data_IF_894530887218
#
_entry.id   IF_894530887218
#
_cell.length_a   1.000
_cell.length_b   1.000
_cell.length_c   1.000
_cell.angle_alpha   90.00
_cell.angle_beta   90.00
_cell.angle_gamma   90.00
#
_symmetry.space_group_name_H-M   'P 1'
#
loop_
_entity.id
_entity.type
_entity.pdbx_description
1 polymer ?
#
# COMPACT_ATOMS: atom_id res chain seq x y z
N UNK A 1 -4.09 -26.08 41.63
CA UNK A 1 -4.45 -25.22 40.25
C UNK A 1 -5.87 -26.06 39.93
N UNK A 2 -6.78 -26.20 39.85
CA UNK A 2 -8.06 -26.45 39.23
C UNK A 2 -7.92 -26.47 38.00
N UNK A 3 -8.12 -27.65 37.18
CA UNK A 3 -8.34 -28.00 35.99
C UNK A 3 -8.84 -27.12 34.84
N UNK A 4 -10.04 -26.89 35.59
CA UNK A 4 -10.90 -25.66 35.30
C UNK A 4 -10.82 -24.51 34.91
N UNK A 5 -9.50 -23.71 36.04
CA UNK A 5 -8.76 -22.60 35.85
C UNK A 5 -7.78 -22.67 34.99
N UNK A 6 -7.21 -23.78 34.56
CA UNK A 6 -6.51 -23.91 33.15
C UNK A 6 -7.01 -23.97 32.12
N UNK A 7 -8.47 -24.75 31.82
CA UNK A 7 -8.97 -24.79 31.09
C UNK A 7 -9.54 -23.23 30.66
N UNK A 8 -10.11 -22.78 31.74
CA UNK A 8 -10.40 -21.25 31.14
C UNK A 8 -9.37 -20.33 30.70
N UNK A 9 -8.62 -20.24 30.97
CA UNK A 9 -6.71 -19.74 31.06
C UNK A 9 -7.09 -20.18 29.28
N UNK A 10 -6.40 -21.37 29.36
CA UNK A 10 -6.50 -21.82 27.95
C UNK A 10 -7.11 -21.32 26.53
N UNK A 11 -8.33 -21.38 26.83
CA UNK A 11 -9.20 -20.76 26.26
C UNK A 11 -9.94 -19.15 25.54
N UNK A 12 -9.36 -18.59 27.16
CA UNK A 12 -9.31 -16.71 27.07
C UNK A 12 -7.93 -16.50 25.88
N UNK A 13 -6.75 -17.06 26.34
CA UNK A 13 -5.72 -16.96 25.27
C UNK A 13 -5.98 -17.19 24.09
N UNK A 14 -6.58 -18.23 23.42
CA UNK A 14 -7.02 -18.87 22.27
C UNK A 14 -8.08 -17.56 21.60
N UNK A 15 -9.03 -17.18 22.52
CA UNK A 15 -9.66 -15.77 22.01
C UNK A 15 -9.03 -14.84 21.83
N UNK A 16 -7.79 -14.71 22.75
CA UNK A 16 -7.23 -13.10 22.38
C UNK A 16 -6.21 -13.46 21.38
N UNK A 17 -5.98 -14.40 20.85
CA UNK A 17 -4.96 -14.75 19.54
C UNK A 17 -5.60 -14.57 17.98
N UNK A 18 -7.14 -14.68 18.68
CA UNK A 18 -7.92 -14.54 17.14
C UNK A 18 -9.13 -13.53 16.62
N UNK A 19 -9.00 -12.65 17.66
CA UNK A 19 -9.64 -11.11 17.36
C UNK A 19 -8.48 -10.50 16.34
N UNK A 20 -8.86 -10.31 14.86
CA UNK A 20 -8.07 -9.72 14.49
C UNK A 20 -8.70 -8.80 13.84
N UNK A 21 -8.77 -7.68 14.43
CA UNK A 21 -9.46 -6.01 14.06
C UNK A 21 -9.02 -5.95 12.45
N UNK A 22 -9.66 -5.89 11.89
CA UNK A 22 -9.60 -5.89 10.59
C UNK A 22 -9.96 -4.47 9.98
N UNK A 23 -8.65 -3.40 9.81
CA UNK A 23 -8.79 -2.69 9.33
C UNK A 23 -8.95 -2.26 7.92
N UNK A 24 -10.09 -0.86 7.55
CA UNK A 24 -9.85 -0.98 6.16
C UNK A 24 -8.80 0.10 6.06
N UNK A 25 -8.27 -0.53 4.28
CA UNK A 25 -7.16 0.03 3.85
C UNK A 25 -7.15 1.03 3.60
N UNK A 26 -5.90 2.11 3.72
CA UNK A 26 -5.81 3.62 3.94
C UNK A 26 -4.54 3.78 2.81
N UNK A 27 -5.10 4.86 2.18
CA UNK A 27 -4.12 5.06 1.24
C UNK A 27 -4.02 6.73 0.92
N UNK A 28 -2.99 7.42 -0.25
CA UNK A 28 -2.74 8.55 -0.22
C UNK A 28 -3.62 8.64 -1.25
N UNK A 29 -4.20 9.79 -1.71
CA UNK A 29 -5.55 9.82 -2.70
C UNK A 29 -5.48 11.23 -3.40
N UNK A 30 -4.66 11.58 -4.32
CA UNK A 30 -4.18 13.37 -4.54
C UNK A 30 -3.45 13.27 -6.15
N UNK A 31 -3.64 14.46 -6.26
CA UNK A 31 -2.75 14.64 -7.78
C UNK A 31 -1.80 15.87 -8.02
N UNK A 32 -0.91 15.99 -8.15
CA UNK A 32 0.16 16.76 -8.10
C UNK A 32 0.31 17.90 -8.80
N UNK A 33 -0.52 17.55 -9.97
CA UNK A 33 -0.96 19.02 -10.77
C UNK A 33 -1.97 19.83 -9.83
N UNK A 34 -2.80 19.19 -8.99
CA UNK A 34 -3.87 20.35 -8.18
C UNK A 34 -3.45 20.17 -6.68
N UNK A 35 -2.52 19.54 -6.27
CA UNK A 35 -2.02 19.67 -5.01
C UNK A 35 -0.26 19.46 -5.21
N UNK A 36 0.83 19.93 -4.66
CA UNK A 36 1.95 19.84 -5.18
C UNK A 36 2.50 19.39 -4.02
N UNK A 37 1.99 19.07 -2.84
CA UNK A 37 1.96 18.39 -1.54
C UNK A 37 2.12 16.60 -2.52
N UNK A 38 1.66 15.90 -3.09
CA UNK A 38 1.15 15.26 -3.65
C UNK A 38 2.58 14.39 -4.53
N UNK A 39 3.81 15.67 -4.92
CA UNK A 39 5.26 15.54 -5.60
C UNK A 39 5.96 14.66 -4.38
N UNK A 40 5.79 15.09 -3.34
CA UNK A 40 6.41 14.95 -1.87
C UNK A 40 6.56 12.72 -2.00
N UNK A 41 8.09 12.69 -1.73
CA UNK A 41 8.08 11.22 -1.47
C UNK A 41 7.57 10.70 -0.10
N UNK A 42 6.64 11.32 0.94
CA UNK A 42 5.80 11.05 2.10
C UNK A 42 5.15 12.43 1.80
N UNK A 43 3.63 12.50 1.24
CA UNK A 43 2.50 13.27 1.07
C UNK A 43 2.05 13.43 2.58
N UNK A 44 1.49 14.65 3.16
CA UNK A 44 1.03 15.01 4.23
C UNK A 44 -0.17 13.75 4.41
N UNK A 45 -0.47 13.49 5.41
CA UNK A 45 -1.36 12.28 6.19
C UNK A 45 -2.82 13.22 5.79
N UNK A 46 -3.04 14.00 5.64
CA UNK A 46 -4.32 14.86 5.12
C UNK A 46 -4.41 14.61 3.86
N UNK A 47 -3.72 14.25 2.86
CA UNK A 47 -3.84 13.91 1.48
C UNK A 47 -4.31 12.14 1.88
N UNK A 48 -4.64 11.56 2.62
CA UNK A 48 -5.25 10.32 2.87
C UNK A 48 -6.48 9.90 3.10
N UNK A 49 -6.65 8.52 2.35
CA UNK A 49 -8.25 8.05 2.91
C UNK A 49 -8.21 7.14 2.95
N UNK A 50 -9.75 6.56 3.60
CA UNK A 50 -10.01 5.29 3.55
C UNK A 50 -10.63 4.66 2.74
N UNK A 51 -10.09 3.45 1.77
CA UNK A 51 -10.76 2.75 0.83
C UNK A 51 -11.68 2.64 0.83
N UNK A 52 -12.37 2.34 1.59
CA UNK A 52 -13.53 1.59 1.86
C UNK A 52 -14.80 2.49 2.02
N UNK A 53 -14.34 4.15 2.16
CA UNK A 53 -15.42 4.91 2.08
C UNK A 53 -15.80 5.22 0.47
N UNK A 54 -15.05 4.85 -0.45
CA UNK A 54 -15.60 4.75 -1.78
C UNK A 54 -16.88 3.96 -1.99
N UNK A 55 -18.25 4.69 -2.72
CA UNK A 55 -18.89 4.22 -2.88
C UNK A 55 -19.02 3.57 -4.40
N UNK A 56 -18.55 2.45 -4.73
CA UNK A 56 -18.29 1.93 -5.77
C UNK A 56 -18.40 0.73 -5.62
N UNK A 57 -20.34 0.34 -5.90
CA UNK A 57 -20.46 -0.76 -5.88
C UNK A 57 -19.99 -2.00 -6.62
N UNK A 58 -19.31 -1.53 -7.88
CA UNK A 58 -18.88 -2.60 -8.99
C UNK A 58 -17.52 -3.30 -8.51
N UNK A 59 -16.57 -2.48 -7.87
CA UNK A 59 -14.82 -3.07 -7.15
C UNK A 59 -14.71 -2.81 -5.79
N UNK A 60 -14.27 -4.23 -5.15
CA UNK A 60 -13.70 -3.84 -3.96
C UNK A 60 -12.17 -2.62 -3.85
N UNK A 61 -11.83 -2.07 -3.39
CA UNK A 61 -10.32 -0.99 -3.57
C UNK A 61 -9.75 -2.03 -2.30
N UNK A 62 -8.54 -2.71 -2.91
CA UNK A 62 -8.15 -3.82 -2.51
C UNK A 62 -6.35 -3.10 -2.21
N UNK A 63 -5.89 -2.45 -3.01
CA UNK A 63 -4.55 -2.17 -3.17
C UNK A 63 -4.62 -0.78 -3.37
N UNK A 64 -3.39 0.36 -2.94
CA UNK A 64 -3.38 1.37 -3.08
C UNK A 64 -2.10 1.62 -4.28
N UNK A 65 -2.11 2.27 -5.31
CA UNK A 65 -1.43 2.92 -6.20
C UNK A 65 -1.07 4.19 -6.37
N UNK A 66 0.20 3.71 -7.64
CA UNK A 66 1.13 5.64 -7.87
C UNK A 66 1.24 5.37 -8.54
N UNK A 67 1.16 6.58 -9.47
CA UNK A 67 1.48 6.55 -11.21
C UNK A 67 2.42 8.02 -10.97
N UNK A 68 3.11 7.53 -11.65
CA UNK A 68 4.14 8.64 -11.91
C UNK A 68 4.26 8.64 -13.89
N UNK A 69 3.39 9.72 -13.72
CA UNK A 69 3.30 9.78 -15.75
C UNK A 69 4.35 11.08 -16.09
N UNK A 70 5.35 10.88 -17.19
CA UNK A 70 5.98 12.02 -17.88
C UNK A 70 6.22 12.31 -19.26
N UNK A 71 5.30 13.84 -19.28
CA UNK A 71 5.74 13.86 -21.14
C UNK A 71 7.04 14.39 -21.59
N UNK A 72 7.63 13.85 -22.34
CA UNK A 72 8.73 14.10 -22.51
C UNK A 72 9.21 15.51 -23.08
N UNK A 73 8.28 15.68 -24.51
CA UNK A 73 8.22 16.57 -25.60
C UNK A 73 6.58 16.91 -25.66
N UNK A 74 6.59 18.37 -26.31
CA UNK A 74 5.05 18.50 -26.32
C UNK A 74 4.62 17.96 -27.15
N UNK A 75 3.08 17.57 -26.75
CA UNK A 75 2.10 16.52 -27.48
C UNK A 75 1.18 17.47 -27.32
N UNK A 76 -0.04 17.72 -28.59
CA UNK A 76 -0.82 18.34 -29.32
C UNK A 76 -1.09 20.02 -28.37
N UNK A 77 0.31 20.08 -28.07
CA UNK A 77 0.23 21.77 -27.64
C UNK A 77 0.48 21.64 -25.86
N UNK A 78 0.32 20.85 -25.51
CA UNK A 78 0.77 20.21 -23.98
C UNK A 78 2.31 20.59 -23.79
N UNK A 79 2.83 21.23 -22.82
CA UNK A 79 4.38 21.22 -22.74
C UNK A 79 4.58 19.88 -22.01
N UNK A 80 5.79 19.37 -21.81
CA UNK A 80 6.44 18.88 -21.02
C UNK A 80 6.13 18.82 -19.55
N UNK A 81 5.73 17.96 -18.73
CA UNK A 81 5.24 18.04 -17.50
C UNK A 81 5.59 16.80 -17.25
N UNK A 82 5.59 16.40 -15.32
CA UNK A 82 5.78 15.51 -14.64
C UNK A 82 4.65 15.65 -13.34
N UNK A 83 3.94 14.14 -12.96
CA UNK A 83 2.94 13.90 -12.37
C UNK A 83 2.73 12.98 -11.92
N UNK A 84 2.63 13.49 -10.36
CA UNK A 84 2.48 11.96 -9.31
C UNK A 84 1.08 12.10 -9.40
N UNK A 85 0.51 10.60 -9.35
CA UNK A 85 -0.66 10.57 -9.01
C UNK A 85 -0.90 9.23 -8.34
N UNK A 86 -1.59 9.66 -7.24
CA UNK A 86 -2.23 8.22 -5.81
C UNK A 86 -3.69 8.38 -5.57
N UNK A 87 -3.47 6.84 -5.73
CA UNK A 87 -4.81 6.67 -5.38
C UNK A 87 -5.70 5.09 -4.73
N UNK A 88 -6.76 4.71 -3.91
CA UNK A 88 -7.11 3.91 -3.79
C UNK A 88 -7.72 2.80 -4.65
N UNK A 89 -6.87 1.46 -5.55
CA UNK A 89 -7.21 0.56 -6.64
C UNK A 89 -7.89 -0.66 -6.64
N UNK A 90 -8.44 -1.40 -7.32
CA UNK A 90 -8.84 -2.74 -7.16
C UNK A 90 -8.83 -3.55 -8.23
N UNK A 91 -7.92 -3.27 -8.97
CA UNK A 91 -7.43 -4.27 -10.05
C UNK A 91 -5.92 -4.92 -9.63
N UNK A 92 -6.57 -6.27 -9.25
CA UNK A 92 -5.52 -7.28 -8.86
C UNK A 92 -5.09 -8.51 -9.82
N UNK A 93 -5.15 -7.56 -11.38
CA UNK A 93 -5.33 -8.88 -12.86
C UNK A 93 -3.14 -9.55 -12.82
N UNK A 94 -2.51 -8.53 -12.08
CA UNK A 94 -0.89 -8.90 -12.38
C UNK A 94 -0.12 -8.50 -12.36
N UNK A 95 -0.07 -7.23 -11.84
CA UNK A 95 0.75 -6.13 -11.07
C UNK A 95 0.82 -5.81 -9.88
N UNK A 96 -0.15 -6.33 -8.73
CA UNK A 96 -0.30 -6.34 -7.43
C UNK A 96 1.35 -6.50 -6.49
N UNK A 97 1.29 -5.43 -5.68
CA UNK A 97 2.70 -5.39 -4.86
C UNK A 97 3.93 -4.70 -6.03
N UNK A 98 3.70 -5.00 -7.17
CA UNK A 98 4.92 -4.64 -8.73
C UNK A 98 4.61 -3.11 -8.82
N UNK A 99 5.08 -2.89 -9.84
CA UNK A 99 5.65 -1.61 -10.68
C UNK A 99 5.99 -2.02 -12.28
N UNK A 100 5.25 -1.41 -12.85
CA UNK A 100 5.16 -1.17 -14.38
C UNK A 100 4.90 0.01 -15.41
N UNK A 101 5.74 -0.59 -16.64
CA UNK A 101 5.46 1.11 -17.65
C UNK A 101 4.48 0.75 -18.11
N UNK A 102 3.83 1.84 -18.90
CA UNK A 102 3.55 2.13 -19.77
C UNK A 102 4.11 3.19 -20.76
N UNK A 103 4.68 3.07 -22.14
CA UNK A 103 4.79 4.16 -23.16
C UNK A 103 4.01 4.03 -23.57
N UNK A 104 3.74 5.35 -24.46
CA UNK A 104 3.15 5.57 -25.78
C UNK A 104 3.26 7.01 -26.71
N UNK A 105 2.60 7.44 -26.87
CA UNK A 105 3.25 8.83 -28.05
C UNK A 105 2.98 9.59 -27.05
N UNK A 106 4.46 10.02 -26.83
CA UNK A 106 5.10 11.58 -26.00
C UNK A 106 5.21 11.46 -24.66
N UNK A 107 5.24 10.19 -24.28
CA UNK A 107 5.05 9.99 -22.51
C UNK A 107 5.18 8.56 -21.79
N UNK A 108 5.64 8.43 -20.78
CA UNK A 108 6.11 7.46 -20.28
C UNK A 108 5.37 7.19 -18.95
N UNK A 109 4.58 6.28 -18.23
CA UNK A 109 3.99 6.07 -16.88
C UNK A 109 4.25 4.93 -16.40
N UNK A 110 4.70 5.36 -15.13
CA UNK A 110 5.36 4.33 -13.87
C UNK A 110 4.33 4.00 -13.44
N UNK A 111 3.37 2.80 -12.63
CA UNK A 111 2.39 2.02 -12.43
C UNK A 111 2.85 1.14 -11.17
N UNK A 112 2.82 1.58 -9.75
CA UNK A 112 3.43 0.48 -9.27
C UNK A 112 1.56 0.68 -7.79
N UNK A 113 1.87 -0.82 -7.61
CA UNK A 113 0.43 -1.20 -6.54
C UNK A 113 1.38 -1.58 -5.55
N UNK A 114 0.24 -1.64 -4.12
CA UNK A 114 1.05 -2.23 -3.04
C UNK A 114 -0.58 -2.48 -1.95
N UNK A 115 -0.21 -3.43 -1.29
CA UNK A 115 -1.56 -3.66 -0.11
C UNK A 115 -1.81 -3.22 1.14
N UNK A 116 -0.25 -2.73 1.74
CA UNK A 116 -0.49 -1.75 2.78
C UNK A 116 -0.68 -0.69 2.88
N UNK A 117 -0.98 -0.36 4.54
CA UNK A 117 -1.50 1.22 4.52
C UNK A 117 -0.14 2.21 4.29
N UNK A 118 -0.82 3.38 3.25
CA UNK A 118 -0.24 4.49 2.93
C UNK A 118 1.20 4.49 2.40
N UNK A 119 1.16 2.37 1.59
CA UNK A 119 2.27 2.47 0.95
C UNK A 119 2.77 3.39 -0.14
N UNK A 120 1.81 3.48 -0.63
CA UNK A 120 1.79 4.43 -2.23
C UNK A 120 2.44 5.89 -1.80
N UNK A 121 3.50 6.00 -0.59
CA UNK A 121 4.18 7.26 -0.96
C UNK A 121 5.55 6.61 -1.32
N UNK A 122 6.49 5.10 -0.90
CA UNK A 122 6.99 5.05 -1.38
C UNK A 122 7.58 5.02 -3.05
N UNK A 123 8.92 5.21 -3.31
CA UNK A 123 9.79 5.43 -4.42
C UNK A 123 9.74 3.32 -4.49
N UNK A 124 10.13 3.38 -5.45
CA UNK A 124 10.21 2.14 -6.69
C UNK A 124 11.01 1.36 -6.46
N UNK A 125 12.24 1.64 -5.61
CA UNK A 125 13.56 1.15 -5.31
C UNK A 125 13.00 0.22 -4.02
N UNK A 126 13.10 -1.29 -4.60
CA UNK A 126 12.64 -2.71 -3.54
C UNK A 126 13.03 -2.50 -2.32
N UNK A 127 11.98 -2.82 -1.49
CA UNK A 127 12.18 -2.68 -0.06
C UNK A 127 12.79 -3.89 -0.05
N UNK A 128 13.77 -4.81 0.36
CA UNK A 128 14.53 -5.87 0.59
C UNK A 128 14.28 -6.06 2.44
N UNK A 129 13.00 -7.00 2.55
CA UNK A 129 12.69 -7.02 3.97
C UNK A 129 14.10 -8.08 4.13
N UNK A 130 14.65 -7.79 4.68
CA UNK A 130 15.63 -8.50 5.72
C UNK A 130 15.37 -8.76 6.50
N UNK A 131 14.51 -10.58 6.71
CA UNK A 131 13.92 -11.10 7.65
C UNK A 131 15.19 -11.60 8.22
N UNK A 132 15.34 -11.21 9.69
CA UNK A 132 16.49 -11.84 10.72
C UNK A 132 15.59 -12.44 11.14
N UNK A 133 15.86 -13.75 10.89
CA UNK A 133 15.35 -14.99 11.56
C UNK A 133 16.47 -14.96 12.95
N UNK A 134 15.68 -14.67 14.55
CA UNK A 134 16.54 -14.95 15.95
C UNK A 134 16.40 -16.14 15.88
N UNK A 135 17.25 -16.77 15.58
CA UNK A 135 17.62 -18.13 16.17
C UNK A 135 18.40 -18.55 17.14
N UNK A 136 17.82 -18.55 18.51
CA UNK A 136 18.41 -18.76 19.32
C UNK A 136 17.14 -18.67 20.71
N UNK A 137 16.78 -20.19 20.61
CA UNK A 137 16.22 -20.47 21.21
C UNK A 137 16.65 -22.24 21.61
N UNK A 138 17.87 -22.19 21.70
CA UNK A 138 18.63 -22.99 22.20
C UNK A 138 19.58 -23.14 22.99
N UNK A 139 19.23 -22.86 24.34
CA UNK A 139 21.01 -23.02 25.73
C UNK A 139 20.21 -25.00 25.64
N UNK A 140 21.64 -25.77 25.31
CA UNK A 140 21.54 -27.04 25.45
C UNK A 140 21.19 -27.61 26.73
N UNK A 141 20.58 -29.05 27.34
CA UNK A 141 20.93 -29.76 27.91
C UNK A 141 21.41 -29.02 29.46
N UNK A 142 20.33 -29.43 30.58
CA UNK A 142 20.76 -30.21 31.55
C UNK A 142 19.17 -30.61 31.93
#
# INVERSE_FOLDING_TARGET
MDRSLALISTFALVFFFTFQTGSALKCFECNSFNDSRCALEVPPEALSKECSTHQNSMHKYILCRKIVQTIEYEVNGLPPDSRVIRSCGWDDSSYLNACYQRSGFGGRQEVCSCTTNLCNSATAAGVAMLFVTSLLAFPALL
#
